data_IF_238331711527
#
_entry.id   IF_238331711527
#
_cell.length_a   1.000
_cell.length_b   1.000
_cell.length_c   1.000
_cell.angle_alpha   90.00
_cell.angle_beta   90.00
_cell.angle_gamma   90.00
#
_symmetry.space_group_name_H-M   'P 1'
#
loop_
_entity.id
_entity.type
_entity.pdbx_description
1 polymer ?
#
# COMPACT_ATOMS: atom_id res chain seq x y z
N UNK A 1 2.79 -10.12 -72.13
CA UNK A 1 3.06 -9.65 -70.97
C UNK A 1 2.20 -11.01 -70.26
N UNK A 2 2.14 -11.69 -69.15
CA UNK A 2 2.02 -12.76 -68.79
C UNK A 2 1.86 -12.14 -67.49
N UNK A 3 0.33 -12.21 -66.96
CA UNK A 3 -0.10 -11.88 -65.31
C UNK A 3 -0.52 -13.07 -64.65
N UNK A 4 0.72 -13.53 -63.67
CA UNK A 4 0.38 -14.53 -62.63
C UNK A 4 -0.31 -13.91 -61.62
N UNK A 5 -2.20 -14.32 -61.38
CA UNK A 5 -2.76 -14.61 -60.68
C UNK A 5 -2.17 -15.50 -59.07
N UNK A 6 -2.01 -15.05 -58.13
CA UNK A 6 -1.91 -15.92 -56.95
C UNK A 6 -2.91 -16.01 -56.20
N UNK A 7 -3.40 -16.42 -55.68
CA UNK A 7 -4.01 -17.13 -55.07
C UNK A 7 -4.19 -17.31 -53.58
N UNK A 8 -4.38 -16.22 -52.10
CA UNK A 8 -3.94 -16.99 -51.03
C UNK A 8 -5.37 -17.25 -50.35
N UNK A 9 -5.39 -18.58 -50.24
CA UNK A 9 -6.78 -19.19 -49.36
C UNK A 9 -6.13 -18.57 -48.31
N UNK A 10 -7.29 -18.14 -47.25
CA UNK A 10 -7.17 -17.84 -46.28
C UNK A 10 -8.42 -18.85 -45.46
N UNK A 11 -7.44 -20.09 -44.85
CA UNK A 11 -7.67 -21.42 -44.16
C UNK A 11 -8.41 -20.58 -42.89
N UNK A 12 -9.70 -20.06 -42.92
CA UNK A 12 -11.03 -20.28 -42.20
C UNK A 12 -10.59 -21.62 -40.54
N UNK A 13 -10.51 -21.29 -39.66
CA UNK A 13 -9.91 -22.49 -38.53
C UNK A 13 -10.85 -22.58 -37.74
N UNK A 14 -12.15 -23.51 -38.18
CA UNK A 14 -13.14 -23.44 -36.70
C UNK A 14 -13.42 -23.27 -35.44
N UNK A 15 -14.00 -22.50 -35.12
CA UNK A 15 -13.65 -22.12 -33.51
C UNK A 15 -15.29 -23.36 -32.75
N UNK A 16 -14.36 -23.98 -32.62
CA UNK A 16 -15.29 -25.43 -31.86
C UNK A 16 -16.02 -24.92 -30.47
N UNK A 17 -17.18 -24.33 -30.73
CA UNK A 17 -17.74 -24.07 -29.68
C UNK A 17 -18.40 -25.23 -28.53
N UNK A 18 -17.82 -25.34 -27.54
CA UNK A 18 -17.96 -26.31 -26.47
C UNK A 18 -19.34 -26.07 -25.63
N UNK A 19 -20.29 -27.01 -25.66
CA UNK A 19 -21.51 -26.56 -24.84
C UNK A 19 -20.70 -26.99 -23.07
N UNK A 20 -21.02 -25.70 -22.05
CA UNK A 20 -20.93 -26.15 -21.01
C UNK A 20 -22.33 -26.40 -20.36
N UNK A 21 -22.61 -27.76 -19.98
CA UNK A 21 -23.48 -27.91 -19.63
C UNK A 21 -23.16 -27.98 -17.79
N UNK A 22 -24.19 -26.76 -17.48
CA UNK A 22 -24.65 -26.40 -16.18
C UNK A 22 -25.49 -27.23 -15.19
N UNK A 23 -25.32 -28.05 -14.69
CA UNK A 23 -26.19 -29.16 -14.07
C UNK A 23 -26.47 -28.37 -12.51
N UNK A 24 -27.56 -28.33 -12.14
CA UNK A 24 -27.85 -28.03 -10.81
C UNK A 24 -27.49 -28.66 -9.93
N UNK A 25 -27.42 -28.31 -8.30
CA UNK A 25 -27.15 -29.02 -6.98
C UNK A 25 -27.20 -27.96 -6.29
N UNK A 26 -28.44 -27.55 -6.42
CA UNK A 26 -29.33 -27.07 -4.57
C UNK A 26 -29.41 -28.25 -3.61
N UNK A 27 -29.00 -28.55 -2.88
CA UNK A 27 -30.01 -29.17 -1.65
C UNK A 27 -29.19 -28.83 -0.06
N UNK A 28 -29.39 -28.14 0.72
CA UNK A 28 -29.72 -28.42 2.05
C UNK A 28 -28.39 -28.56 2.70
N UNK A 29 -28.12 -27.67 3.59
CA UNK A 29 -28.19 -28.34 5.26
C UNK A 29 -28.16 -26.84 6.33
N UNK A 30 -29.76 -26.97 7.13
CA UNK A 30 -29.83 -26.45 8.69
C UNK A 30 -28.69 -26.63 8.99
N UNK A 31 -28.82 -25.18 9.65
CA UNK A 31 -29.07 -24.78 11.30
C UNK A 31 -28.37 -25.84 12.25
N UNK A 32 -27.35 -25.47 13.49
CA UNK A 32 -27.24 -25.59 14.61
C UNK A 32 -26.84 -24.33 15.43
N UNK A 33 -27.24 -23.69 15.86
CA UNK A 33 -27.08 -22.84 17.53
C UNK A 33 -26.64 -23.86 18.19
N UNK A 34 -25.69 -23.48 18.81
CA UNK A 34 -25.50 -23.75 20.28
C UNK A 34 -24.42 -22.69 20.96
N UNK A 35 -25.15 -22.07 21.97
CA UNK A 35 -24.16 -21.22 22.93
C UNK A 35 -23.05 -21.94 23.93
N UNK A 36 -22.08 -21.94 23.92
CA UNK A 36 -21.44 -21.99 25.67
C UNK A 36 -20.73 -20.94 25.69
N UNK A 37 -21.08 -20.63 27.26
CA UNK A 37 -20.56 -20.36 28.48
C UNK A 37 -18.88 -19.66 28.66
N UNK A 38 -18.73 -18.75 29.05
CA UNK A 38 -17.40 -17.82 29.68
C UNK A 38 -16.93 -18.86 31.06
N UNK A 39 -15.95 -19.22 31.36
CA UNK A 39 -15.79 -18.21 32.02
C UNK A 39 -13.48 -17.71 32.14
N UNK A 40 -13.71 -16.23 32.20
CA UNK A 40 -12.90 -15.92 33.64
C UNK A 40 -12.25 -16.35 33.90
N UNK A 41 -11.14 -15.98 33.70
CA UNK A 41 -9.58 -16.08 34.67
C UNK A 41 -8.04 -14.65 34.50
N UNK A 42 -8.61 -14.10 35.20
CA UNK A 42 -7.49 -14.01 36.52
C UNK A 42 -6.21 -13.31 36.18
N UNK A 43 -6.05 -12.02 36.98
CA UNK A 43 -4.68 -11.38 36.79
C UNK A 43 -3.20 -12.13 37.17
N UNK A 44 -2.57 -11.64 36.73
CA UNK A 44 -1.17 -11.46 37.09
C UNK A 44 -0.07 -10.40 36.97
N UNK A 45 -0.24 -9.31 37.48
CA UNK A 45 1.02 -8.51 37.32
C UNK A 45 2.75 -9.25 37.51
N UNK A 46 3.73 -8.92 36.65
CA UNK A 46 4.74 -8.30 37.30
C UNK A 46 5.67 -7.40 36.61
N UNK A 47 6.32 -6.85 37.67
CA UNK A 47 7.00 -5.84 37.24
C UNK A 47 8.46 -5.86 37.22
N UNK A 48 9.40 -4.89 36.74
CA UNK A 48 10.80 -4.36 36.81
C UNK A 48 11.69 -4.65 35.35
N UNK A 49 12.60 -3.78 35.44
CA UNK A 49 13.37 -3.21 35.82
C UNK A 49 14.02 -2.26 35.09
N UNK A 50 15.05 -1.40 36.27
CA UNK A 50 14.91 0.14 34.99
C UNK A 50 16.20 -0.45 34.36
N UNK A 51 17.03 0.24 33.73
CA UNK A 51 18.36 0.66 33.59
C UNK A 51 18.80 2.40 33.13
N UNK A 52 19.11 3.31 33.46
CA UNK A 52 19.54 4.52 33.48
C UNK A 52 21.25 4.68 33.42
N UNK A 53 21.57 6.37 32.63
CA UNK A 53 22.93 6.70 32.15
C UNK A 53 22.77 6.84 30.97
N UNK A 54 22.81 8.26 30.56
CA UNK A 54 23.27 8.96 30.41
C UNK A 54 24.68 9.57 29.67
N UNK A 55 25.08 10.31 29.07
CA UNK A 55 25.50 11.78 28.89
C UNK A 55 25.28 12.29 27.10
N UNK A 56 24.59 13.91 27.57
CA UNK A 56 24.87 14.62 26.52
C UNK A 56 26.37 15.46 25.96
N UNK A 57 26.96 15.64 24.66
CA UNK A 57 27.29 16.98 24.76
C UNK A 57 28.05 16.92 23.56
N UNK A 58 27.83 17.45 22.36
CA UNK A 58 27.57 18.63 21.94
C UNK A 58 27.27 19.59 20.50
N UNK A 59 26.71 20.65 20.40
CA UNK A 59 26.40 21.42 19.61
C UNK A 59 27.28 21.73 18.31
N UNK A 60 27.25 22.23 17.30
CA UNK A 60 26.61 23.17 16.02
C UNK A 60 26.33 22.73 14.72
N UNK A 61 25.38 23.30 13.74
CA UNK A 61 24.56 24.67 13.70
C UNK A 61 23.77 24.56 12.82
N UNK A 62 22.82 25.21 12.82
CA UNK A 62 21.70 25.54 11.38
C UNK A 62 20.50 25.04 10.49
N UNK A 63 19.59 25.10 11.15
CA UNK A 63 18.30 25.54 10.26
C UNK A 63 18.33 24.18 9.09
N UNK A 64 17.06 23.32 9.65
CA UNK A 64 16.01 22.82 8.94
C UNK A 64 15.63 21.81 9.82
N UNK A 65 14.46 22.74 10.31
CA UNK A 65 13.50 22.48 11.79
C UNK A 65 12.23 21.13 11.33
N UNK A 66 12.33 20.29 10.20
CA UNK A 66 11.03 19.70 9.73
C UNK A 66 12.23 18.57 10.19
N UNK A 67 12.74 18.22 11.23
CA UNK A 67 14.09 16.96 11.27
C UNK A 67 13.22 15.72 11.01
N UNK A 68 13.84 14.82 10.08
CA UNK A 68 12.71 14.71 9.21
C UNK A 68 12.37 13.04 9.83
N UNK A 69 10.84 13.36 10.15
CA UNK A 69 9.58 12.74 10.26
C UNK A 69 9.21 12.04 9.51
N UNK A 70 9.90 10.30 8.92
CA UNK A 70 9.21 9.85 7.90
C UNK A 70 7.95 9.55 8.62
N UNK A 71 6.40 10.37 7.89
CA UNK A 71 5.34 10.42 8.07
C UNK A 71 4.42 8.87 7.66
N UNK A 72 5.68 8.18 6.57
CA UNK A 72 5.22 6.93 6.52
C UNK A 72 5.09 6.13 7.60
N UNK A 73 5.65 6.62 9.00
CA UNK A 73 5.62 5.38 9.86
C UNK A 73 4.36 5.90 11.11
N UNK A 74 3.72 6.78 10.85
CA UNK A 74 2.62 7.59 11.58
C UNK A 74 1.49 5.62 11.94
N UNK A 75 1.41 5.64 13.22
CA UNK A 75 0.82 4.39 13.91
C UNK A 75 -0.93 5.33 12.79
N UNK A 76 -1.63 4.09 13.05
CA UNK A 76 -3.01 4.37 12.68
C UNK A 76 -3.73 5.18 13.80
N UNK A 77 -3.90 5.16 14.79
CA UNK A 77 -4.16 6.22 15.87
C UNK A 77 -3.32 7.22 15.76
N UNK A 78 -2.43 7.30 15.61
CA UNK A 78 -1.78 8.66 15.34
C UNK A 78 -2.31 9.54 14.38
N UNK A 79 -2.24 8.96 13.25
CA UNK A 79 -3.06 9.17 12.42
C UNK A 79 -4.55 9.89 12.80
N UNK A 80 -5.46 9.18 13.36
CA UNK A 80 -7.00 9.44 13.59
C UNK A 80 -6.53 10.00 14.78
N UNK A 81 -5.93 10.89 15.49
CA UNK A 81 -5.96 11.23 16.84
C UNK A 81 -5.12 12.55 16.00
N UNK A 82 -4.64 13.14 14.95
CA UNK A 82 -4.28 14.24 14.29
C UNK A 82 -5.77 14.60 13.37
N UNK A 83 -6.52 13.69 12.88
CA UNK A 83 -7.73 13.71 12.14
C UNK A 83 -8.59 14.17 12.62
N UNK A 84 -9.11 13.61 14.22
CA UNK A 84 -9.51 14.02 14.90
C UNK A 84 -9.03 15.77 15.36
N UNK A 85 -7.81 15.90 15.52
CA UNK A 85 -7.46 17.45 16.30
C UNK A 85 -7.79 18.37 15.05
N UNK A 86 -7.36 17.90 13.57
CA UNK A 86 -8.15 19.00 12.18
C UNK A 86 -9.78 19.17 12.63
N UNK A 87 -10.55 18.20 12.54
CA UNK A 87 -11.55 18.63 13.02
C UNK A 87 -11.90 19.63 14.43
N UNK A 88 -11.23 19.07 15.35
CA UNK A 88 -11.95 20.12 16.65
C UNK A 88 -11.13 21.46 16.20
N UNK A 89 -10.05 21.95 15.29
CA UNK A 89 -9.59 23.11 15.15
C UNK A 89 -10.62 23.62 14.21
N UNK A 90 -10.83 22.87 12.88
CA UNK A 90 -11.97 23.75 12.29
C UNK A 90 -13.23 23.80 12.69
N UNK A 91 -13.74 23.60 13.95
CA UNK A 91 -15.25 23.90 14.71
C UNK A 91 -14.64 24.92 15.86
N UNK A 92 -13.84 24.88 16.18
CA UNK A 92 -13.25 25.97 17.32
C UNK A 92 -13.01 27.42 16.72
N UNK A 93 -14.02 28.18 16.31
CA UNK A 93 -13.84 29.56 15.98
C UNK A 93 -12.51 30.01 16.28
N UNK A 94 -12.05 30.20 17.67
CA UNK A 94 -10.98 30.90 18.06
C UNK A 94 -9.97 30.44 17.14
N UNK A 95 -9.16 28.93 17.92
CA UNK A 95 -8.60 28.09 17.27
C UNK A 95 -8.50 28.35 15.51
N UNK A 96 -9.55 28.55 14.69
CA UNK A 96 -9.52 28.86 13.56
C UNK A 96 -9.32 29.93 12.95
N UNK A 97 -9.62 31.22 13.84
CA UNK A 97 -8.84 32.53 13.25
C UNK A 97 -7.86 32.43 13.36
N UNK A 98 -7.04 31.65 14.59
CA UNK A 98 -5.78 32.08 15.17
C UNK A 98 -4.73 31.46 14.09
N UNK A 99 -5.06 30.06 13.10
CA UNK A 99 -4.05 29.11 12.99
C UNK A 99 -4.77 28.03 11.65
N UNK A 100 -3.80 27.90 10.68
CA UNK A 100 -4.03 27.23 9.52
C UNK A 100 -4.72 25.66 10.14
N UNK A 101 -5.79 25.31 10.80
CA UNK A 101 -5.69 24.00 10.69
C UNK A 101 -5.22 22.57 10.73
N UNK A 102 -5.02 23.11 9.47
CA UNK A 102 -4.23 22.22 8.43
C UNK A 102 -2.99 21.91 8.59
N UNK A 103 -2.58 23.19 8.49
CA UNK A 103 -0.86 23.27 8.55
C UNK A 103 -0.45 22.32 10.53
N UNK A 104 -1.69 22.78 10.89
CA UNK A 104 -1.34 22.74 12.52
C UNK A 104 -1.18 21.21 12.98
N UNK A 105 -2.68 20.71 11.89
CA UNK A 105 -3.05 19.27 12.30
C UNK A 105 -1.80 18.73 11.65
N UNK A 106 -0.85 19.03 10.92
CA UNK A 106 0.07 17.83 10.29
C UNK A 106 1.61 17.97 11.00
N UNK A 107 1.75 19.52 11.85
CA UNK A 107 2.89 19.89 13.35
C UNK A 107 1.99 18.76 14.42
N UNK A 108 0.90 18.83 14.55
CA UNK A 108 0.28 17.79 15.88
C UNK A 108 0.65 16.32 15.26
N UNK A 109 0.61 16.25 14.26
CA UNK A 109 1.21 14.48 13.48
C UNK A 109 2.48 14.14 14.51
N UNK A 110 3.40 15.26 13.73
CA UNK A 110 4.92 14.99 13.74
C UNK A 110 5.13 15.58 15.10
N UNK A 111 4.82 16.22 15.94
CA UNK A 111 5.06 16.38 17.29
C UNK A 111 4.60 15.05 18.15
N UNK A 112 3.38 14.19 17.97
CA UNK A 112 2.78 13.77 18.49
C UNK A 112 3.74 11.75 18.01
N UNK A 113 4.38 11.82 16.92
CA UNK A 113 5.15 10.50 16.66
C UNK A 113 6.38 11.18 17.30
N UNK A 114 6.98 12.03 17.54
CA UNK A 114 8.28 12.75 17.92
C UNK A 114 8.30 12.20 19.69
N UNK A 115 7.10 12.44 20.30
CA UNK A 115 6.60 11.84 22.18
C UNK A 115 5.97 10.46 22.00
N UNK A 116 5.67 10.08 21.18
CA UNK A 116 5.12 8.92 21.53
C UNK A 116 3.83 8.78 21.74
N UNK A 117 3.16 7.39 21.80
CA UNK A 117 1.90 7.20 22.18
C UNK A 117 1.42 6.97 23.38
N UNK A 118 2.03 7.77 24.53
CA UNK A 118 1.51 7.57 25.52
C UNK A 118 1.72 9.15 25.97
N UNK A 119 2.06 9.87 25.44
CA UNK A 119 2.25 11.56 25.57
C UNK A 119 0.68 12.01 25.34
N UNK A 120 0.36 12.86 26.58
CA UNK A 120 -0.59 13.33 26.85
C UNK A 120 -1.02 14.96 25.46
N UNK A 121 -2.66 14.59 25.00
CA UNK A 121 -2.76 15.67 24.22
C UNK A 121 -1.94 17.29 24.45
N UNK A 122 -2.52 17.64 25.66
CA UNK A 122 -1.37 19.06 26.37
C UNK A 122 -0.93 19.07 25.85
N UNK A 123 0.63 18.42 26.04
CA UNK A 123 1.81 18.14 25.78
C UNK A 123 2.31 18.09 24.22
N UNK A 124 1.85 17.78 23.16
CA UNK A 124 1.23 17.48 21.98
C UNK A 124 0.99 18.64 21.35
N UNK A 125 0.11 19.52 21.81
CA UNK A 125 -0.46 20.61 21.64
C UNK A 125 0.04 21.57 22.12
N UNK A 126 0.78 21.45 22.82
CA UNK A 126 1.65 22.74 23.92
C UNK A 126 3.22 22.78 22.35
N UNK A 127 3.37 22.02 21.67
CA UNK A 127 4.76 22.06 21.09
C UNK A 127 3.97 22.48 19.95
N UNK A 128 2.90 22.44 19.32
CA UNK A 128 2.68 23.09 17.95
C UNK A 128 1.61 24.20 18.24
N UNK A 129 1.10 24.50 19.34
CA UNK A 129 0.34 26.15 19.76
C UNK A 129 0.70 27.29 18.97
N UNK A 130 2.16 27.49 18.67
CA UNK A 130 2.97 28.68 18.24
C UNK A 130 3.23 28.36 16.62
N UNK A 131 2.83 27.47 16.15
CA UNK A 131 2.99 27.14 14.49
C UNK A 131 1.81 27.80 14.05
N UNK A 132 2.06 27.53 12.54
CA UNK A 132 0.96 27.54 11.67
C UNK A 132 -0.23 28.87 11.91
N UNK A 133 0.53 29.94 12.38
CA UNK A 133 -0.46 31.70 12.63
C UNK A 133 -0.86 31.77 11.01
N UNK A 134 -2.58 31.61 11.15
CA UNK A 134 -2.69 32.30 10.18
C UNK A 134 -2.33 34.10 9.91
N UNK A 135 -1.23 34.53 8.87
CA UNK A 135 -1.69 36.23 8.77
C UNK A 135 -2.79 36.58 8.36
N UNK A 136 -2.94 38.07 9.99
CA UNK A 136 -3.85 38.52 9.73
C UNK A 136 -4.44 39.32 8.69
N UNK A 137 -3.41 39.43 7.50
CA UNK A 137 -3.18 40.05 6.34
C UNK A 137 -3.96 39.29 5.30
N UNK A 138 -3.16 37.68 5.28
CA UNK A 138 -3.95 36.60 4.44
C UNK A 138 -5.66 36.64 4.48
N UNK A 139 -6.21 36.63 6.02
CA UNK A 139 -7.72 36.84 5.74
C UNK A 139 -8.55 37.56 4.84
N UNK A 140 -8.10 38.42 4.58
CA UNK A 140 -8.57 39.49 3.64
C UNK A 140 -9.08 39.31 2.32
N UNK A 141 -7.70 38.25 1.68
CA UNK A 141 -8.36 37.62 0.38
C UNK A 141 -8.67 35.74 0.45
N UNK A 142 -9.05 35.42 1.00
CA UNK A 142 -9.63 34.27 1.51
C UNK A 142 -11.34 34.15 1.04
N UNK A 143 -11.47 35.49 0.57
CA UNK A 143 -13.14 35.30 0.15
C UNK A 143 -13.22 35.21 -1.36
N UNK A 144 -12.78 34.68 -2.04
CA UNK A 144 -12.99 33.86 -3.73
C UNK A 144 -11.59 33.75 -4.43
N UNK A 145 -10.79 33.40 -3.77
CA UNK A 145 -9.52 32.63 -4.28
C UNK A 145 -9.58 30.83 -4.02
N UNK A 146 -10.34 30.30 -5.31
CA UNK A 146 -10.26 29.33 -6.34
C UNK A 146 -8.46 29.56 -6.26
N UNK A 147 -7.75 29.67 -5.68
CA UNK A 147 -6.49 29.50 -6.46
C UNK A 147 -5.50 27.70 -6.79
N UNK A 148 -6.04 27.85 -8.15
CA UNK A 148 -4.91 26.85 -8.74
C UNK A 148 -3.32 27.99 -8.83
N UNK A 149 -2.79 27.98 -7.79
CA UNK A 149 -1.46 28.03 -7.18
C UNK A 149 -0.90 26.63 -6.74
N UNK A 150 -0.04 26.49 -7.62
CA UNK A 150 1.13 25.34 -7.16
C UNK A 150 1.91 25.34 -5.90
N UNK A 151 0.87 25.64 -4.68
CA UNK A 151 1.55 25.44 -3.53
C UNK A 151 1.92 23.68 -2.96
N UNK A 152 3.07 24.01 -2.46
CA UNK A 152 3.82 22.82 -2.30
C UNK A 152 2.97 21.97 -1.44
N UNK A 153 1.89 22.59 -0.70
CA UNK A 153 0.77 21.89 -0.26
C UNK A 153 -0.36 21.07 -0.99
N UNK A 154 -0.50 19.63 -0.81
CA UNK A 154 -1.64 19.03 -1.45
C UNK A 154 -3.02 19.75 -0.59
N UNK A 155 -4.31 19.38 -1.54
CA UNK A 155 -5.44 19.42 -0.92
C UNK A 155 -6.19 18.97 0.06
N UNK A 156 -6.78 18.85 0.61
CA UNK A 156 -7.73 18.13 1.62
C UNK A 156 -8.78 17.06 0.82
N UNK A 157 -8.69 17.24 -0.56
CA UNK A 157 -9.35 16.72 -1.66
C UNK A 157 -8.64 15.80 -2.67
N UNK A 158 -7.33 16.40 -2.60
CA UNK A 158 -6.53 14.66 -3.37
C UNK A 158 -5.76 14.06 -1.57
N UNK A 159 -5.57 14.66 -0.93
CA UNK A 159 -5.43 13.49 0.53
C UNK A 159 -6.89 12.45 0.07
N UNK A 160 -8.35 12.92 0.73
CA UNK A 160 -9.28 11.69 1.26
C UNK A 160 -8.96 11.14 -0.58
N UNK A 161 -8.52 11.67 -2.19
CA UNK A 161 -8.56 11.19 -2.85
C UNK A 161 -7.35 9.62 -2.75
N UNK A 162 -6.30 9.62 -2.49
CA UNK A 162 -5.49 8.83 -2.32
C UNK A 162 -5.76 8.37 -1.27
N UNK A 163 -5.97 8.67 -0.19
CA UNK A 163 -7.01 7.50 0.85
C UNK A 163 -8.19 6.89 0.09
N UNK A 164 -8.85 7.38 -0.54
CA UNK A 164 -9.67 6.12 -1.31
C UNK A 164 -9.11 5.09 -2.36
N UNK A 165 -7.81 5.54 -3.07
CA UNK A 165 -7.02 4.77 -3.02
C UNK A 165 -6.45 3.73 -2.64
N UNK A 166 -5.74 4.03 -1.45
CA UNK A 166 -5.26 2.98 -0.23
C UNK A 166 -6.48 1.73 0.17
N UNK A 167 -7.80 2.46 0.09
CA UNK A 167 -8.72 1.61 0.73
C UNK A 167 -9.18 0.79 -0.40
N UNK A 168 -9.36 1.26 -1.97
CA UNK A 168 -9.57 0.42 -3.14
C UNK A 168 -8.61 -0.60 -3.06
N UNK A 169 -7.38 -0.26 -2.70
CA UNK A 169 -6.15 -1.31 -3.39
C UNK A 169 -6.39 -2.17 -2.61
N UNK A 170 -6.61 -2.07 -0.87
CA UNK A 170 -6.99 -3.10 0.18
C UNK A 170 -7.99 -3.92 -0.03
N UNK A 171 -8.85 -3.45 -0.40
CA UNK A 171 -10.13 -4.24 -0.52
C UNK A 171 -10.46 -5.18 -1.98
N UNK A 172 -9.33 -5.11 -2.50
CA UNK A 172 -9.55 -5.92 -3.82
C UNK A 172 -8.51 -6.81 -3.47
N UNK A 173 -8.87 -8.07 -4.24
CA UNK A 173 -8.64 -9.63 -4.09
C UNK A 173 -7.37 -9.35 -4.52
N UNK A 174 -6.95 -8.73 -5.91
CA UNK A 174 -5.47 -9.28 -6.02
C UNK A 174 -4.59 -8.13 -5.80
N UNK A 175 -4.96 -6.41 -5.94
CA UNK A 175 -4.55 -5.67 -5.87
C UNK A 175 -3.00 -5.36 -4.58
N UNK A 176 -3.51 -6.18 -3.57
CA UNK A 176 -2.74 -6.01 -2.55
C UNK A 176 -1.32 -7.13 -2.48
N UNK A 177 -1.96 -8.00 -3.22
CA UNK A 177 -0.67 -8.72 -3.66
C UNK A 177 0.26 -8.48 -4.82
N UNK A 178 -0.17 -7.34 -5.71
CA UNK A 178 0.68 -6.87 -6.89
C UNK A 178 1.24 -6.05 -6.44
N UNK A 179 0.79 -5.13 -5.56
CA UNK A 179 1.17 -3.76 -5.50
C UNK A 179 0.97 -3.34 -3.68
N UNK A 180 2.27 -2.78 -3.35
CA UNK A 180 2.31 -1.68 -1.96
C UNK A 180 0.91 -1.32 -1.92
N UNK A 181 0.22 -1.10 -1.81
CA UNK A 181 -0.59 -0.45 -1.42
C UNK A 181 -0.62 1.23 -0.77
N UNK A 182 0.04 1.05 0.03
CA UNK A 182 0.58 2.23 1.24
C UNK A 182 1.63 3.29 0.17
N UNK A 183 2.61 2.37 -0.52
CA UNK A 183 3.28 3.07 -1.55
C UNK A 183 2.56 3.55 -2.85
N UNK A 184 1.50 2.84 -3.47
CA UNK A 184 0.93 3.13 -4.43
C UNK A 184 -0.58 4.34 -4.31
N UNK A 185 -0.64 4.63 -2.77
CA UNK A 185 -1.06 5.85 -2.52
C UNK A 185 -0.98 7.28 -2.41
N UNK A 186 0.35 6.86 -2.03
CA UNK A 186 1.45 7.81 -1.67
C UNK A 186 2.15 8.42 -3.51
N UNK A 187 2.56 7.70 -4.03
CA UNK A 187 2.53 8.02 -5.78
C UNK A 187 1.55 8.41 -6.26
N UNK A 188 0.15 8.06 -5.62
CA UNK A 188 -0.88 8.50 -6.21
C UNK A 188 -1.29 10.09 -6.44
N UNK A 189 -1.09 10.02 -4.71
CA UNK A 189 -1.06 12.08 -4.40
C UNK A 189 0.13 12.86 -4.94
N UNK A 190 1.41 12.32 -4.91
CA UNK A 190 2.54 12.96 -5.96
C UNK A 190 2.04 13.45 -7.25
N UNK A 191 1.71 12.20 -8.18
CA UNK A 191 1.11 12.04 -9.32
C UNK A 191 0.08 13.16 -9.88
N UNK A 192 -0.90 13.20 -8.33
CA UNK A 192 -1.99 13.94 -8.69
C UNK A 192 -1.84 15.14 -8.73
N UNK A 193 -1.00 15.41 -7.69
CA UNK A 193 -0.10 17.30 -7.68
C UNK A 193 0.23 17.55 -8.83
N UNK A 194 0.80 16.48 -9.42
CA UNK A 194 1.90 17.24 -10.54
C UNK A 194 0.89 17.50 -11.96
N UNK A 195 -0.03 16.67 -11.99
CA UNK A 195 -1.19 16.34 -13.19
C UNK A 195 -2.44 17.47 -13.14
N UNK A 196 -2.45 18.31 -11.51
CA UNK A 196 -3.27 19.08 -11.41
C UNK A 196 -4.71 18.32 -10.95
N UNK A 197 -5.90 19.85 -11.53
CA UNK A 197 -7.52 19.34 -10.85
C UNK A 197 -7.87 18.52 -12.09
N UNK A 198 -7.62 18.03 -13.16
CA UNK A 198 -8.55 17.62 -14.51
C UNK A 198 -8.64 16.09 -14.50
N UNK A 199 -7.33 15.41 -14.11
CA UNK A 199 -7.13 14.02 -14.40
C UNK A 199 -8.31 12.94 -13.86
N UNK A 200 -8.68 12.34 -14.60
CA UNK A 200 -9.69 10.97 -13.80
C UNK A 200 -8.64 10.75 -13.02
N UNK A 201 -9.04 9.84 -11.84
CA UNK A 201 -8.17 8.95 -10.75
C UNK A 201 -7.75 7.83 -11.62
N UNK A 202 -8.51 7.05 -12.85
CA UNK A 202 -8.07 5.86 -13.81
C UNK A 202 -6.77 6.79 -14.58
N UNK A 203 -6.78 7.78 -14.89
CA UNK A 203 -5.55 7.81 -15.60
C UNK A 203 -4.52 8.51 -14.91
N UNK A 204 -4.35 8.84 -13.64
CA UNK A 204 -3.58 8.83 -12.93
C UNK A 204 -2.94 7.55 -12.45
N UNK A 205 -4.14 6.81 -12.17
CA UNK A 205 -3.69 4.94 -12.04
C UNK A 205 -2.80 4.62 -12.99
N UNK A 206 -3.44 5.14 -14.14
CA UNK A 206 -2.61 4.41 -15.23
C UNK A 206 -0.76 5.04 -15.59
N UNK A 207 -0.65 6.04 -15.13
CA UNK A 207 0.58 6.83 -14.92
C UNK A 207 1.69 5.91 -14.26
N UNK A 208 1.30 4.89 -12.98
CA UNK A 208 1.53 4.37 -11.39
C UNK A 208 1.74 2.75 -11.89
N UNK A 209 1.27 2.61 -13.14
CA UNK A 209 1.41 0.71 -13.51
C UNK A 209 2.95 1.21 -13.81
N UNK A 210 3.57 -0.31 -12.82
CA UNK A 210 4.88 -0.87 -12.35
C UNK A 210 6.08 -0.12 -11.69
N UNK A 211 4.99 0.73 -10.70
CA UNK A 211 5.53 1.55 -9.64
C UNK A 211 5.11 0.63 -8.17
N UNK A 212 5.57 0.83 -7.41
CA UNK A 212 5.23 0.25 -5.93
C UNK A 212 4.80 -1.60 -5.98
N UNK A 213 5.70 -2.06 -6.61
CA UNK A 213 5.34 -3.65 -6.43
C UNK A 213 5.47 -4.23 -5.32
N UNK A 214 4.65 -4.61 -5.10
CA UNK A 214 4.92 -5.90 -3.45
C UNK A 214 5.40 -7.21 -3.53
N UNK A 215 6.57 -7.09 -3.81
CA UNK A 215 7.50 -8.56 -4.57
C UNK A 215 7.43 -9.47 -3.12
N UNK A 216 7.27 -9.24 -1.46
CA UNK A 216 7.13 -9.91 -0.66
C UNK A 216 5.44 -10.43 -0.45
N UNK A 217 4.22 -10.04 -0.92
CA UNK A 217 3.37 -10.12 -0.62
C UNK A 217 2.73 -11.21 -1.50
N UNK A 218 3.59 -10.66 -2.75
CA UNK A 218 3.43 -11.90 -4.27
C UNK A 218 4.47 -13.19 -4.04
N UNK A 219 5.26 -13.12 -3.34
CA UNK A 219 6.47 -14.33 -2.44
C UNK A 219 5.60 -15.70 -2.01
N UNK A 220 4.91 -14.30 -0.80
CA UNK A 220 3.86 -15.64 -0.27
C UNK A 220 2.65 -16.24 -0.66
N UNK A 221 2.11 -15.41 -1.41
CA UNK A 221 1.25 -15.93 -2.27
C UNK A 221 1.14 -17.11 -3.44
N UNK A 222 2.33 -16.85 -3.94
CA UNK A 222 2.91 -17.87 -4.90
C UNK A 222 3.52 -19.12 -4.13
N UNK A 223 4.10 -19.29 -3.17
CA UNK A 223 4.43 -20.21 -1.95
C UNK A 223 3.26 -20.78 -1.85
N UNK A 224 2.35 -19.81 -1.02
CA UNK A 224 1.08 -20.92 -0.74
C UNK A 224 0.11 -21.54 -2.17
N UNK A 225 -0.18 -20.68 -2.72
CA UNK A 225 -0.37 -21.27 -3.90
C UNK A 225 0.33 -22.51 -4.53
N UNK A 226 1.50 -22.90 -4.78
CA UNK A 226 2.39 -23.77 -5.24
C UNK A 226 2.38 -24.91 -4.10
N UNK A 227 2.42 -24.72 -3.15
CA UNK A 227 1.93 -26.31 -1.70
C UNK A 227 0.51 -26.36 -1.71
N UNK A 228 -0.39 -25.45 -2.29
CA UNK A 228 -1.82 -25.94 -2.12
C UNK A 228 -1.92 -26.50 -3.70
N UNK A 229 -1.03 -26.54 -4.46
CA UNK A 229 -1.28 -27.14 -5.74
C UNK A 229 -0.44 -28.45 -5.86
N UNK A 230 -0.26 -29.76 -5.33
CA UNK A 230 0.73 -30.13 -5.55
C UNK A 230 1.17 -30.98 -6.93
N UNK A 231 -0.44 -31.38 -7.85
CA UNK A 231 -0.31 -31.29 -9.16
C UNK A 231 0.20 -30.91 -10.09
N UNK A 232 0.45 -29.68 -9.62
CA UNK A 232 1.35 -28.56 -10.69
C UNK A 232 2.61 -28.69 -10.31
N UNK A 233 2.82 -29.59 -9.64
CA UNK A 233 4.39 -29.37 -9.20
C UNK A 233 5.33 -30.49 -9.98
N UNK A 234 6.46 -30.43 -10.75
CA UNK A 234 7.40 -30.78 -12.14
C UNK A 234 7.99 -32.57 -10.89
N UNK A 235 7.19 -33.19 -11.79
CA UNK A 235 7.15 -35.21 -11.77
C UNK A 235 8.03 -35.49 -11.18
N UNK A 236 8.76 -34.92 -10.71
CA UNK A 236 10.33 -35.31 -9.52
C UNK A 236 10.74 -34.42 -8.53
N UNK A 237 9.63 -33.94 -8.25
CA UNK A 237 9.76 -32.64 -6.70
C UNK A 237 10.07 -33.76 -5.79
N UNK A 238 11.19 -33.57 -5.18
CA UNK A 238 11.34 -34.84 -3.52
C UNK A 238 11.13 -33.87 -2.76
N UNK A 239 11.35 -32.50 -2.52
CA UNK A 239 10.62 -31.45 -1.45
C UNK A 239 9.97 -30.48 -2.46
N UNK A 240 8.77 -30.81 -1.76
CA UNK A 240 7.47 -29.57 -2.27
C UNK A 240 8.09 -28.73 -1.62
N UNK A 241 7.95 -27.92 -0.40
CA UNK A 241 8.18 -27.09 0.43
C UNK A 241 9.67 -26.59 -0.10
N UNK A 242 10.94 -26.95 -0.19
CA UNK A 242 11.88 -26.28 -0.63
C UNK A 242 11.52 -26.09 -2.36
N UNK A 243 11.13 -26.53 -3.20
CA UNK A 243 10.90 -26.14 -4.58
C UNK A 243 10.17 -24.67 -4.61
N UNK A 244 8.99 -24.77 -3.23
CA UNK A 244 8.07 -23.71 -3.44
C UNK A 244 8.63 -22.70 -2.88
N UNK A 245 9.50 -22.46 -2.22
CA UNK A 245 10.57 -21.60 -1.15
C UNK A 245 11.56 -21.30 -2.67
N UNK A 246 12.00 -21.16 -2.94
CA UNK A 246 12.39 -21.40 -4.58
C UNK A 246 12.36 -20.94 -5.33
N UNK A 247 10.81 -21.65 -5.82
CA UNK A 247 9.97 -20.86 -7.08
C UNK A 247 9.46 -19.11 -6.89
N UNK A 248 8.88 -19.42 -5.19
CA UNK A 248 8.25 -17.70 -5.10
C UNK A 248 9.39 -16.80 -5.00
N UNK A 249 10.59 -17.37 -4.14
CA UNK A 249 11.94 -16.17 -4.18
C UNK A 249 12.24 -15.89 -5.28
N UNK A 250 12.66 -16.71 -6.07
CA UNK A 250 12.91 -16.52 -7.77
C UNK A 250 11.64 -15.89 -8.27
N UNK A 251 10.75 -15.66 -8.51
CA UNK A 251 9.62 -15.05 -8.86
C UNK A 251 9.69 -13.56 -8.70
N UNK A 252 9.79 -13.26 -7.15
CA UNK A 252 9.96 -12.37 -6.29
C UNK A 252 11.25 -11.65 -6.62
N UNK A 253 12.47 -11.87 -6.60
CA UNK A 253 13.13 -11.24 -7.30
C UNK A 253 13.20 -10.63 -8.74
N UNK A 254 12.76 -11.58 -9.70
CA UNK A 254 12.34 -11.36 -10.71
C UNK A 254 11.48 -10.23 -10.68
N UNK A 255 9.93 -10.39 -10.00
CA UNK A 255 8.82 -9.21 -10.74
C UNK A 255 9.44 -7.98 -9.92
N UNK A 256 10.37 -7.42 -8.77
CA UNK A 256 10.77 -6.39 -8.59
C UNK A 256 11.56 -6.02 -9.59
N UNK A 257 12.40 -6.64 -10.44
CA UNK A 257 12.71 -6.32 -11.95
C UNK A 257 11.90 -5.36 -12.95
N UNK A 258 10.90 -5.42 -12.70
CA UNK A 258 9.67 -5.09 -13.62
C UNK A 258 9.24 -4.02 -13.05
N UNK A 259 9.69 -2.82 -12.14
CA UNK A 259 9.94 -1.96 -11.50
C UNK A 259 10.23 -0.91 -12.76
N UNK A 260 9.14 -0.10 -12.81
CA UNK A 260 9.34 1.32 -13.64
C UNK A 260 8.38 0.77 -15.44
N UNK A 261 8.13 -0.95 -15.62
CA UNK A 261 7.55 -1.13 -16.59
C UNK A 261 5.89 -1.74 -16.42
N UNK A 262 4.82 -1.81 -17.15
CA UNK A 262 3.81 -2.19 -17.42
C UNK A 262 3.44 -3.40 -17.23
N UNK A 263 3.25 -4.24 -15.67
CA UNK A 263 3.48 -5.51 -15.44
C UNK A 263 1.63 -6.21 -16.23
N UNK A 264 2.48 -6.95 -17.25
CA UNK A 264 1.55 -7.38 -18.17
C UNK A 264 1.21 -8.93 -17.61
N UNK A 265 0.09 -9.74 -17.64
CA UNK A 265 -0.37 -11.05 -17.37
C UNK A 265 0.99 -11.64 -17.88
N UNK A 266 2.02 -11.26 -19.93
CA UNK A 266 2.89 -11.91 -19.97
C UNK A 266 4.13 -11.90 -19.38
N UNK A 267 4.50 -10.92 -19.17
CA UNK A 267 5.98 -10.71 -18.25
C UNK A 267 6.02 -11.24 -17.42
N UNK A 268 4.62 -11.62 -16.12
CA UNK A 268 4.57 -12.04 -15.05
C UNK A 268 4.86 -13.61 -15.69
N UNK A 269 3.98 -14.25 -16.41
CA UNK A 269 4.00 -15.77 -16.86
C UNK A 269 5.60 -16.06 -17.26
N UNK A 270 6.23 -15.09 -17.67
CA UNK A 270 7.67 -15.62 -18.42
C UNK A 270 8.11 -15.38 -17.21
N UNK A 271 8.47 -14.30 -16.39
CA UNK A 271 9.09 -14.95 -14.92
C UNK A 271 8.62 -15.65 -14.21
N UNK A 272 7.48 -16.41 -14.22
CA UNK A 272 7.06 -17.70 -13.09
C UNK A 272 7.92 -19.04 -14.18
N UNK A 273 7.46 -19.02 -15.30
CA UNK A 273 8.37 -19.93 -15.92
C UNK A 273 10.06 -19.90 -16.32
N UNK A 274 10.51 -18.99 -16.01
CA UNK A 274 11.55 -18.94 -15.79
C UNK A 274 12.32 -19.24 -14.22
N UNK A 275 11.49 -18.54 -13.20
CA UNK A 275 12.06 -19.00 -11.49
C UNK A 275 11.55 -20.60 -11.70
N UNK A 276 10.55 -21.30 -12.10
CA UNK A 276 10.35 -22.87 -12.31
C UNK A 276 11.23 -23.74 -12.36
N UNK A 277 11.82 -23.28 -13.89
CA UNK A 277 12.70 -23.87 -14.46
C UNK A 277 14.66 -23.85 -13.71
N UNK A 278 13.91 -22.43 -13.10
CA UNK A 278 15.64 -22.79 -12.38
C UNK A 278 15.84 -23.31 -10.91
N UNK A 279 14.85 -23.36 -10.32
CA UNK A 279 14.40 -24.27 -9.14
C UNK A 279 14.73 -25.92 -9.39
N UNK A 280 13.93 -25.73 -10.61
CA UNK A 280 13.57 -27.41 -11.04
C UNK A 280 14.83 -27.90 -11.14
N UNK A 281 16.21 -27.33 -11.78
CA UNK A 281 17.47 -27.38 -11.99
C UNK A 281 18.31 -27.85 -11.03
N UNK A 282 17.68 -26.65 -9.82
CA UNK A 282 18.96 -26.70 -8.74
C UNK A 282 18.44 -28.38 -8.23
N UNK A 283 17.21 -28.29 -7.91
CA UNK A 283 16.82 -29.67 -7.38
C UNK A 283 17.24 -31.01 -8.40
N UNK A 284 17.64 -30.81 -9.17
CA UNK A 284 18.50 -32.25 -10.08
C UNK A 284 19.79 -32.24 -9.36
N UNK A 285 20.70 -31.13 -9.49
CA UNK A 285 22.12 -30.86 -8.70
C UNK A 285 22.45 -31.67 -7.52
N UNK A 286 21.01 -31.50 -7.01
CA UNK A 286 21.43 -32.38 -5.46
C UNK A 286 21.35 -33.69 -5.48
N UNK A 287 20.83 -34.26 -6.51
CA UNK A 287 20.60 -35.77 -6.65
C UNK A 287 21.57 -36.71 -7.03
N UNK A 288 23.02 -35.69 -8.09
CA UNK A 288 23.95 -36.48 -8.67
C UNK A 288 25.77 -36.52 -7.65
N UNK A 289 25.30 -35.48 -5.93
CA UNK A 289 26.37 -35.88 -5.48
C UNK A 289 26.37 -36.43 -3.97
#
# INVERSE_FOLDING_TARGET
MRFSLLIFGFLFFFCAVFPVQAQDLASDLSSETSAGDDPSHSDTQQSDKSNKVSSAKDRESKADTSGGVDIGKATDKQIDEAQRFYKACKNNEELSAEHDCRCLAGEFLVARMKRGDDASYKRVFADVRALCLVDPKAKKNLGNQDSAGLGDEYTEAQVKEAQGVYLWCKNDSFMPIYYDCKCMAGEFIEKRREMGRIPNRDHVLSKLKGTCLNSTEMAGYLYSDCIKKPGQLPLRTKDPKKFCECYANEFAKGFSTLEGTDVSMNATSALAGMAMNKCQNEQRTFTLN
#
